data_IF_127374399761
#
_entry.id   IF_127374399761
#
_cell.length_a   1.000
_cell.length_b   1.000
_cell.length_c   1.000
_cell.angle_alpha   90.00
_cell.angle_beta   90.00
_cell.angle_gamma   90.00
#
_symmetry.space_group_name_H-M   'P 1'
#
loop_
_entity.id
_entity.type
_entity.pdbx_description
1 polymer ?
#
# COMPACT_ATOMS: atom_id res chain seq x y z
N UNK A 1 -11.88 15.39 -12.02
CA UNK A 1 -11.58 14.28 -12.84
C UNK A 1 -10.74 13.54 -12.61
N UNK A 2 -10.85 12.16 -12.54
CA UNK A 2 -9.68 10.89 -12.25
C UNK A 2 -8.51 10.94 -12.80
N UNK A 3 -7.20 11.48 -12.54
CA UNK A 3 -6.04 11.95 -13.23
C UNK A 3 -5.07 11.25 -13.11
N UNK A 4 -4.28 10.28 -14.07
CA UNK A 4 -2.74 10.24 -13.81
C UNK A 4 -1.73 10.94 -14.35
N UNK A 5 -0.86 11.35 -13.86
CA UNK A 5 0.04 12.33 -14.23
C UNK A 5 1.56 11.63 -14.29
N UNK A 6 2.12 11.65 -15.51
CA UNK A 6 3.61 10.81 -15.44
C UNK A 6 4.25 12.27 -15.80
N UNK A 7 5.13 12.52 -14.94
CA UNK A 7 6.38 13.35 -14.83
C UNK A 7 7.62 13.11 -15.04
N UNK A 8 8.28 13.27 -16.41
CA UNK A 8 9.65 12.92 -16.58
C UNK A 8 10.48 13.82 -16.16
N UNK A 9 11.67 14.41 -15.44
CA UNK A 9 12.56 15.34 -15.64
C UNK A 9 13.93 14.51 -15.37
N UNK A 10 14.61 15.31 -16.01
CA UNK A 10 16.03 15.19 -15.95
C UNK A 10 16.82 15.31 -15.16
N UNK A 11 17.88 14.04 -14.51
CA UNK A 11 18.79 14.30 -13.21
C UNK A 11 19.43 15.24 -13.71
N UNK A 12 20.07 15.58 -12.76
CA UNK A 12 21.74 16.49 -12.94
C UNK A 12 22.89 15.80 -13.25
N UNK A 13 22.72 14.41 -13.20
CA UNK A 13 23.12 13.55 -13.59
C UNK A 13 23.48 12.58 -14.77
N UNK A 14 22.54 13.22 -15.76
CA UNK A 14 22.15 12.83 -17.01
C UNK A 14 21.43 11.94 -17.11
N UNK A 15 20.41 11.28 -16.26
CA UNK A 15 19.54 10.21 -16.31
C UNK A 15 18.21 10.69 -15.98
N UNK A 16 17.05 10.14 -16.09
CA UNK A 16 15.63 10.54 -16.32
C UNK A 16 14.76 10.14 -15.15
N UNK A 17 14.27 10.83 -14.25
CA UNK A 17 13.72 10.75 -12.82
C UNK A 17 12.12 10.73 -13.56
N UNK A 18 11.20 9.81 -13.36
CA UNK A 18 9.87 9.62 -13.64
C UNK A 18 9.16 9.56 -12.14
N UNK A 19 8.32 10.47 -12.21
CA UNK A 19 7.35 10.86 -10.77
C UNK A 19 5.93 10.58 -11.36
N UNK A 20 5.09 9.65 -10.77
CA UNK A 20 3.66 9.39 -11.15
C UNK A 20 2.90 9.94 -9.98
N UNK A 21 1.71 10.75 -10.49
CA UNK A 21 0.29 10.58 -9.42
C UNK A 21 -0.60 10.23 -9.85
N UNK A 22 -1.44 9.43 -9.26
CA UNK A 22 -2.49 8.99 -9.10
C UNK A 22 -4.20 9.15 -8.24
N UNK A 23 -5.04 10.25 -8.59
CA UNK A 23 -6.24 10.39 -7.98
C UNK A 23 -7.01 9.73 -8.61
N UNK A 24 -7.65 8.63 -7.75
CA UNK A 24 -8.70 7.89 -8.18
C UNK A 24 -10.17 8.31 -8.18
N UNK A 25 -10.89 8.07 -8.95
CA UNK A 25 -12.23 8.09 -8.28
C UNK A 25 -12.81 7.70 -7.00
N UNK A 26 -13.62 8.84 -5.89
CA UNK A 26 -13.49 7.97 -4.61
C UNK A 26 -15.31 7.90 -4.53
N UNK A 27 -15.27 6.47 -3.97
CA UNK A 27 -16.14 5.82 -4.11
C UNK A 27 -16.82 4.94 -5.36
N UNK A 28 -15.87 4.44 -6.62
CA UNK A 28 -15.51 3.50 -7.68
C UNK A 28 -14.32 2.91 -7.65
N UNK A 29 -14.22 1.56 -7.77
CA UNK A 29 -13.38 0.67 -8.58
C UNK A 29 -12.41 1.67 -9.30
N UNK A 30 -11.03 1.22 -9.30
CA UNK A 30 -10.29 1.61 -10.54
C UNK A 30 -10.58 1.62 -12.05
N UNK A 31 -10.94 2.12 -12.65
CA UNK A 31 -11.40 2.26 -14.29
C UNK A 31 -10.54 1.40 -14.95
N UNK A 32 -10.47 0.35 -15.95
CA UNK A 32 -9.62 -0.86 -16.48
C UNK A 32 -8.36 0.12 -16.89
N UNK A 33 -8.47 1.66 -17.79
CA UNK A 33 -8.04 2.49 -18.06
C UNK A 33 -6.41 3.29 -16.55
N UNK A 34 -7.55 3.16 -15.78
CA UNK A 34 -6.44 3.69 -14.36
C UNK A 34 -5.87 2.45 -13.79
N UNK A 35 -6.27 1.13 -13.97
CA UNK A 35 -5.56 -0.51 -13.85
C UNK A 35 -4.33 -0.38 -14.71
N UNK A 36 -4.43 -0.06 -15.82
CA UNK A 36 -3.49 -0.79 -17.17
C UNK A 36 -2.24 0.59 -17.06
N UNK A 37 -2.85 1.87 -16.53
CA UNK A 37 -1.80 3.12 -16.69
C UNK A 37 -1.14 2.97 -15.22
N UNK A 38 -1.53 1.94 -14.06
CA UNK A 38 -0.57 1.82 -12.75
C UNK A 38 0.25 0.58 -13.44
N UNK A 39 0.09 -0.33 -14.06
CA UNK A 39 0.87 -1.50 -14.39
C UNK A 39 1.54 -0.96 -15.05
N UNK A 40 1.35 -0.51 -15.96
CA UNK A 40 2.80 -0.04 -17.17
C UNK A 40 3.38 1.15 -16.50
N UNK A 41 3.43 1.91 -15.30
CA UNK A 41 4.19 2.09 -14.18
C UNK A 41 5.05 1.72 -13.83
N UNK A 42 4.26 -0.02 -13.36
CA UNK A 42 5.15 -0.67 -12.45
C UNK A 42 6.23 -1.19 -13.16
N UNK A 43 5.59 -1.89 -14.21
CA UNK A 43 6.93 -2.46 -15.48
C UNK A 43 7.72 -1.26 -15.87
N UNK A 44 7.42 -0.36 -16.00
CA UNK A 44 8.57 0.85 -16.84
C UNK A 44 9.42 1.10 -15.37
N UNK A 45 9.09 0.98 -14.03
CA UNK A 45 10.03 1.13 -13.09
C UNK A 45 11.02 0.14 -12.79
N UNK A 46 10.30 -1.50 -13.15
CA UNK A 46 11.14 -2.47 -12.87
C UNK A 46 11.90 -2.58 -13.93
N UNK A 47 12.03 -2.28 -15.19
CA UNK A 47 12.69 -2.49 -16.63
C UNK A 47 13.68 -1.65 -16.20
N UNK A 48 13.68 -0.49 -16.10
CA UNK A 48 14.57 0.58 -16.08
C UNK A 48 15.33 0.60 -14.47
N UNK A 49 15.30 -0.52 -13.54
CA UNK A 49 15.55 -0.22 -12.44
C UNK A 49 15.91 0.99 -11.75
N UNK A 50 15.05 1.72 -11.70
CA UNK A 50 14.97 3.11 -11.16
C UNK A 50 14.27 2.51 -9.63
N UNK A 51 15.63 3.58 -8.69
CA UNK A 51 14.65 3.45 -7.23
C UNK A 51 13.22 3.86 -6.99
N UNK A 52 12.89 3.64 -5.97
CA UNK A 52 11.57 3.88 -5.77
C UNK A 52 11.77 5.30 -5.33
N UNK A 53 10.81 6.29 -5.98
CA UNK A 53 10.83 7.28 -5.59
C UNK A 53 9.48 7.47 -4.19
N UNK A 54 10.45 8.37 -3.19
CA UNK A 54 9.25 8.40 -2.10
C UNK A 54 8.02 9.35 -2.35
N UNK A 55 7.38 8.76 -3.38
CA UNK A 55 5.83 9.29 -3.66
C UNK A 55 4.64 9.45 -2.85
N UNK A 56 4.80 10.00 -2.59
CA UNK A 56 3.50 10.35 -1.11
C UNK A 56 3.75 11.73 -0.52
N UNK A 57 2.72 12.41 0.19
CA UNK A 57 2.96 13.33 1.17
C UNK A 57 4.27 12.45 1.84
N UNK A 58 5.24 13.75 2.76
CA UNK A 58 6.13 13.13 3.16
C UNK A 58 5.35 12.57 4.78
N UNK A 59 5.61 11.49 4.95
CA UNK A 59 4.96 10.86 6.10
C UNK A 59 4.10 11.73 7.55
N UNK A 60 3.48 12.12 7.30
CA UNK A 60 2.77 12.69 9.07
C UNK A 60 3.57 12.09 9.92
N UNK A 61 4.31 12.89 10.60
CA UNK A 61 4.38 12.24 12.09
C UNK A 61 3.43 12.34 13.09
N UNK A 62 3.10 11.14 13.24
CA UNK A 62 1.63 10.90 14.13
C UNK A 62 0.58 9.97 13.45
N UNK A 63 0.94 9.82 12.12
CA UNK A 63 -0.20 8.67 11.83
C UNK A 63 0.44 6.72 11.36
N UNK A 64 -0.30 5.94 12.06
CA UNK A 64 0.72 4.85 12.18
C UNK A 64 0.46 4.32 10.22
N UNK A 65 1.94 3.39 9.92
CA UNK A 65 2.02 2.72 8.98
C UNK A 65 1.00 1.60 8.86
N UNK A 66 0.46 2.00 7.94
CA UNK A 66 -0.53 0.59 7.35
C UNK A 66 -0.58 -0.57 6.73
N UNK A 67 -0.16 -1.71 6.56
CA UNK A 67 -0.25 -2.87 5.47
C UNK A 67 -1.69 -2.86 4.64
N UNK A 68 -1.64 -3.38 3.82
CA UNK A 68 -3.40 -3.44 2.81
C UNK A 68 -3.30 -5.04 3.07
N UNK A 69 -4.34 -5.44 3.34
CA UNK A 69 -4.38 -7.48 3.10
C UNK A 69 -5.93 -7.40 2.57
N UNK A 70 -5.42 -8.46 2.37
CA UNK A 70 -7.28 -8.83 0.79
C UNK A 70 -6.30 -9.94 0.52
N UNK A 71 -8.03 -10.43 -0.32
CA UNK A 71 -7.96 -11.61 -1.66
C UNK A 71 -6.88 -10.85 -3.02
N UNK A 72 -6.43 -11.74 -3.48
CA UNK A 72 -5.46 -11.85 -5.26
C UNK A 72 -5.88 -12.42 -5.85
N UNK A 73 -5.48 -14.01 -5.57
CA UNK A 73 -5.39 -15.07 -6.37
C UNK A 73 -6.66 -15.59 -6.93
N UNK A 74 -6.91 -15.48 -8.07
CA UNK A 74 -8.64 -16.17 -9.00
C UNK A 74 -9.37 -14.79 -9.29
N UNK A 75 -8.69 -13.58 -8.56
CA UNK A 75 -9.74 -12.64 -8.82
C UNK A 75 -8.49 -11.81 -10.44
N UNK A 76 -9.75 -10.82 -11.64
CA UNK A 76 -9.09 -10.28 -12.17
C UNK A 76 -8.30 -9.08 -11.85
N UNK A 77 -7.11 -9.13 -12.54
CA UNK A 77 -5.71 -8.63 -12.26
C UNK A 77 -5.39 -8.82 -10.64
N UNK A 78 -5.41 -9.51 -10.54
CA UNK A 78 -5.23 -10.06 -9.16
C UNK A 78 -5.46 -8.91 -8.05
N UNK A 79 -7.15 -8.58 -8.08
CA UNK A 79 -7.08 -7.75 -7.56
C UNK A 79 -6.69 -5.91 -7.16
N UNK A 80 -5.47 -5.81 -8.05
CA UNK A 80 -4.28 -4.99 -8.26
C UNK A 80 -5.13 -3.74 -8.46
N UNK A 81 -6.59 -3.48 -8.92
CA UNK A 81 -6.78 -1.89 -8.98
C UNK A 81 -7.60 -1.79 -7.66
N UNK A 82 -8.29 -2.80 -6.75
CA UNK A 82 -8.60 -2.49 -5.64
C UNK A 82 -7.31 -2.21 -4.68
N UNK A 83 -6.71 -2.50 -4.04
CA UNK A 83 -5.86 -2.32 -3.56
C UNK A 83 -4.79 -0.88 -3.55
N UNK A 84 -4.58 -0.21 -4.91
CA UNK A 84 -4.20 0.24 -5.21
C UNK A 84 -5.19 1.78 -5.14
N UNK A 85 -6.60 1.82 -5.46
CA UNK A 85 -7.74 2.63 -4.69
C UNK A 85 -7.18 2.48 -3.01
N UNK A 86 -7.18 1.73 -2.80
CA UNK A 86 -7.45 1.71 -0.67
C UNK A 86 -5.88 2.35 -0.60
N UNK A 87 -4.84 1.99 -0.95
CA UNK A 87 -3.71 2.47 -1.21
C UNK A 87 -3.75 4.07 -1.18
N UNK A 88 -3.97 4.71 -2.25
CA UNK A 88 -4.23 6.37 -2.69
C UNK A 88 -5.39 7.03 -1.46
N UNK A 89 -6.67 6.11 -1.36
CA UNK A 89 -7.25 6.70 -0.31
C UNK A 89 -6.72 6.56 1.33
N UNK A 90 -6.31 5.88 1.64
CA UNK A 90 -5.64 5.70 3.22
C UNK A 90 -4.34 6.99 2.66
N UNK A 91 -3.52 6.87 2.16
CA UNK A 91 -2.16 7.84 1.63
C UNK A 91 -2.93 9.53 1.35
N UNK A 92 -4.21 9.85 0.49
CA UNK A 92 -4.54 11.00 0.87
C UNK A 92 -4.72 11.72 2.77
N UNK A 93 -5.34 10.58 3.20
CA UNK A 93 -5.66 10.62 4.77
C UNK A 93 -4.38 11.26 5.34
N UNK A 94 -3.54 11.11 5.00
CA UNK A 94 -2.11 11.22 5.65
C UNK A 94 -1.22 9.94 6.02
N UNK A 95 -2.03 8.54 6.35
CA UNK A 95 -1.16 7.38 6.03
C UNK A 95 -0.03 7.13 5.91
N UNK A 96 0.45 6.63 5.95
CA UNK A 96 1.90 5.60 5.27
C UNK A 96 1.16 4.57 5.28
N UNK A 97 1.41 3.91 3.76
CA UNK A 97 0.60 2.71 3.09
C UNK A 97 1.55 2.02 2.73
N UNK A 98 2.02 0.46 3.07
CA UNK A 98 2.49 -0.66 2.37
C UNK A 98 1.44 -1.44 1.59
N UNK A 99 1.89 -1.50 0.26
CA UNK A 99 0.70 -2.38 -0.60
C UNK A 99 1.28 -3.45 -1.33
N UNK A 100 0.91 -4.96 -0.78
CA UNK A 100 1.59 -5.61 -1.70
C UNK A 100 1.70 -5.93 -3.19
N UNK A 101 0.16 -5.33 -3.69
CA UNK A 101 0.18 -4.99 -5.40
C UNK A 101 1.39 -4.18 -5.96
N UNK A 102 2.22 -3.65 -4.73
CA UNK A 102 3.24 -2.76 -4.96
C UNK A 102 4.68 -3.37 -4.92
N UNK A 103 5.14 -4.41 -4.45
CA UNK A 103 5.76 -5.25 -4.30
C UNK A 103 7.12 -5.38 -4.64
N UNK A 104 6.78 -5.39 -6.34
CA UNK A 104 7.92 -5.95 -7.42
C UNK A 104 7.75 -7.10 -7.73
N UNK A 105 6.99 -8.12 -7.23
CA UNK A 105 7.28 -9.69 -7.71
C UNK A 105 6.15 -9.48 -8.39
N UNK A 106 6.66 -10.46 -9.63
CA UNK A 106 5.94 -10.94 -10.93
C UNK A 106 4.49 -12.23 -10.34
N UNK A 107 3.66 -11.50 -11.76
CA UNK A 107 2.62 -12.35 -10.68
C UNK A 107 2.65 -13.69 -10.94
N UNK A 108 3.61 -14.08 -11.53
CA UNK A 108 3.30 -15.97 -11.73
C UNK A 108 4.62 -16.19 -10.64
N UNK A 109 5.18 -15.62 -9.52
CA UNK A 109 5.94 -16.03 -8.93
C UNK A 109 5.10 -17.36 -7.99
N UNK A 110 5.92 -17.81 -7.28
CA UNK A 110 4.90 -18.99 -5.98
C UNK A 110 4.84 -18.57 -4.80
N UNK A 111 3.48 -18.44 -4.55
CA UNK A 111 2.88 -18.23 -4.02
C UNK A 111 3.60 -17.80 -2.06
N UNK A 112 4.82 -18.66 -2.25
CA UNK A 112 5.50 -18.63 -0.96
C UNK A 112 6.65 -17.60 -0.74
N UNK A 113 6.71 -17.48 -2.40
CA UNK A 113 7.35 -16.17 -2.17
C UNK A 113 6.68 -15.12 -2.27
N UNK A 114 5.33 -14.71 -2.66
CA UNK A 114 4.51 -13.93 -2.12
C UNK A 114 4.11 -13.22 -0.53
N UNK A 115 3.98 -14.70 -0.15
CA UNK A 115 3.56 -14.51 1.64
C UNK A 115 4.60 -14.17 2.08
N UNK A 116 6.00 -14.49 1.54
CA UNK A 116 7.65 -13.84 2.17
C UNK A 116 7.63 -12.57 1.93
N UNK A 117 8.01 -11.67 0.75
CA UNK A 117 7.04 -10.88 0.96
C UNK A 117 6.07 -9.74 1.74
N UNK A 118 5.08 -10.37 1.50
CA UNK A 118 4.21 -9.97 2.04
C UNK A 118 3.80 -9.46 3.74
N UNK A 119 4.38 -10.62 4.29
CA UNK A 119 4.87 -11.26 5.77
C UNK A 119 6.32 -10.06 5.98
N UNK A 120 6.92 -9.64 5.49
CA UNK A 120 8.10 -9.08 5.23
C UNK A 120 7.27 -7.58 5.91
N UNK A 121 6.61 -7.41 4.55
CA UNK A 121 6.30 -5.97 4.43
C UNK A 121 5.06 -6.08 5.75
N UNK A 122 4.63 -6.65 6.11
CA UNK A 122 3.80 -6.29 7.12
C UNK A 122 4.16 -6.04 8.57
N UNK A 123 5.02 -6.73 8.53
CA UNK A 123 5.90 -6.55 9.96
C UNK A 123 6.99 -5.15 10.05
N UNK A 124 6.68 -4.49 8.82
CA UNK A 124 7.76 -2.93 9.14
C UNK A 124 6.47 -2.06 8.99
N UNK A 125 5.24 -2.22 9.11
CA UNK A 125 3.93 -1.61 9.76
C UNK A 125 3.52 -1.34 11.36
N UNK A 126 2.64 -0.60 11.74
CA UNK A 126 2.07 -0.41 13.03
C UNK A 126 0.42 -1.04 12.56
N UNK A 127 -0.36 -1.02 11.81
CA UNK A 127 -1.36 -1.02 11.24
C UNK A 127 -1.83 -2.23 10.33
N UNK A 128 -2.93 -2.99 10.75
CA UNK A 128 -3.87 -3.34 8.96
C UNK A 128 -5.04 -3.43 8.70
N UNK A 129 -5.12 -2.94 7.56
CA UNK A 129 -6.01 -2.08 7.10
C UNK A 129 -6.80 -3.38 5.44
N UNK A 130 -7.62 -3.53 5.86
CA UNK A 130 -8.16 -5.04 5.44
C UNK A 130 -9.49 -5.08 4.38
N UNK A 131 -9.34 -5.26 2.87
CA UNK A 131 -10.49 -5.07 1.91
C UNK A 131 -11.43 -6.55 2.07
N UNK A 132 -12.51 -5.86 1.71
CA UNK A 132 -13.84 -7.05 1.34
C UNK A 132 -13.27 -8.18 0.88
N UNK A 133 -13.81 -9.62 0.96
CA UNK A 133 -13.77 -10.51 0.92
C UNK A 133 -12.73 -11.00 1.25
N UNK A 134 -11.61 -10.61 2.19
CA UNK A 134 -10.07 -11.32 3.33
C UNK A 134 -10.84 -12.38 3.78
N UNK A 135 -11.94 -12.96 4.02
CA UNK A 135 -12.31 -14.16 4.92
C UNK A 135 -12.02 -15.24 3.71
N UNK A 136 -12.43 -15.19 2.20
CA UNK A 136 -12.07 -16.00 1.37
C UNK A 136 -11.11 -16.36 1.01
N UNK A 137 -9.85 -15.53 0.93
CA UNK A 137 -8.15 -15.21 1.08
C UNK A 137 -7.71 -15.89 1.92
N UNK A 138 -6.99 -16.96 1.27
CA UNK A 138 -6.16 -18.06 2.82
C UNK A 138 -4.74 -16.92 2.58
N UNK A 139 -4.39 -16.07 2.19
CA UNK A 139 -3.36 -14.99 2.29
C UNK A 139 -3.62 -13.80 3.48
N UNK A 140 -4.74 -13.50 3.02
CA UNK A 140 -5.05 -12.36 4.15
C UNK A 140 -5.66 -12.80 5.83
N UNK A 141 -5.83 -14.15 5.37
CA UNK A 141 -6.13 -14.72 7.06
C UNK A 141 -4.85 -15.10 7.69
N UNK A 142 -3.73 -15.57 7.16
CA UNK A 142 -2.73 -15.30 7.67
C UNK A 142 -2.17 -13.90 8.12
N UNK A 143 -2.19 -12.95 7.51
CA UNK A 143 -1.67 -11.85 7.51
C UNK A 143 -2.47 -10.95 8.90
N UNK A 144 -3.72 -11.12 8.61
CA UNK A 144 -5.10 -10.64 9.97
C UNK A 144 -4.90 -11.49 11.26
N UNK A 145 -4.41 -12.84 11.25
CA UNK A 145 -4.23 -13.49 12.25
C UNK A 145 -3.05 -13.31 12.75
N UNK A 146 -1.68 -13.08 12.07
CA UNK A 146 0.05 -12.53 12.56
C UNK A 146 -0.55 -10.82 13.09
N UNK A 147 -0.93 -10.04 12.75
CA UNK A 147 -1.45 -8.85 13.12
C UNK A 147 -1.84 -8.58 14.12
N UNK A 148 -3.21 -9.63 14.07
CA UNK A 148 -3.52 -9.76 15.74
C UNK A 148 -2.90 -10.21 16.52
N UNK A 149 -2.16 -11.25 16.62
CA UNK A 149 -0.93 -11.93 17.19
C UNK A 149 0.01 -10.41 17.95
N UNK A 150 0.27 -10.18 17.01
CA UNK A 150 1.35 -9.25 17.10
C UNK A 150 0.76 -7.58 18.06
N UNK A 151 -0.59 -7.70 18.20
CA UNK A 151 -1.23 -6.49 18.88
C UNK A 151 -1.75 -5.22 18.14
N UNK A 152 -1.27 -5.38 16.78
CA UNK A 152 -1.69 -4.31 15.83
C UNK A 152 -3.20 -4.38 15.46
N UNK A 153 -3.50 -3.01 15.37
CA UNK A 153 -4.62 -2.50 15.09
C UNK A 153 -5.52 -3.08 13.70
N UNK A 154 -6.52 -3.98 13.70
CA UNK A 154 -7.16 -4.69 12.75
C UNK A 154 -8.12 -4.13 12.18
N UNK A 155 -8.17 -3.51 10.67
CA UNK A 155 -9.69 -3.15 10.72
C UNK A 155 -10.27 -2.81 9.25
N UNK A 156 -11.30 -2.63 9.01
CA UNK A 156 -11.60 -2.36 7.17
C UNK A 156 -11.07 -1.26 7.25
N UNK A 157 -10.86 -0.74 5.34
CA UNK A 157 -10.39 0.86 4.75
C UNK A 157 -11.41 1.50 5.97
N UNK A 158 -12.88 1.73 5.78
CA UNK A 158 -14.01 2.20 6.10
C UNK A 158 -13.44 2.57 7.60
N UNK A 159 -13.07 1.53 8.68
CA UNK A 159 -12.75 2.31 9.80
C UNK A 159 -11.70 3.47 9.89
N UNK A 160 -10.18 3.20 9.26
CA UNK A 160 -9.21 3.55 8.89
C UNK A 160 -9.36 5.16 8.82
N UNK A 161 -10.70 5.33 7.44
CA UNK A 161 -10.99 6.29 7.27
C UNK A 161 -11.66 7.36 8.63
N UNK A 162 -12.70 6.36 9.25
CA UNK A 162 -13.82 6.96 10.25
C UNK A 162 -12.43 7.43 11.62
N UNK A 163 -11.36 6.72 11.78
CA UNK A 163 -10.52 7.66 12.80
C UNK A 163 -10.37 8.92 12.22
N UNK A 164 -9.49 8.72 10.86
CA UNK A 164 -9.01 10.28 10.90
C UNK A 164 -10.23 11.34 10.57
N UNK A 165 -11.57 10.87 10.20
CA UNK A 165 -12.69 12.08 10.26
C UNK A 165 -12.62 12.45 11.76
N UNK A 166 -13.46 11.27 12.70
CA UNK A 166 -12.97 11.57 13.88
C UNK A 166 -12.46 12.47 14.96
N UNK A 167 -11.10 12.96 14.86
CA UNK A 167 -10.45 13.56 14.88
C UNK A 167 -9.47 12.78 16.01
N UNK A 168 -9.28 11.60 15.73
CA UNK A 168 -8.71 10.15 16.38
C UNK A 168 -7.12 10.51 16.30
N UNK A 169 -6.72 10.66 17.57
CA UNK A 169 -4.82 10.79 17.75
C UNK A 169 -4.49 9.64 18.03
N UNK A 170 -3.58 9.14 16.89
CA UNK A 170 -2.75 7.80 16.96
C UNK A 170 -1.79 7.88 17.90
N UNK A 171 -1.81 6.94 19.51
CA UNK A 171 -0.52 7.58 19.44
C UNK A 171 0.44 7.33 19.17
N UNK A 172 1.91 8.30 18.58
CA UNK A 172 2.89 7.78 18.51
C UNK A 172 3.88 6.68 18.73
N UNK A 173 4.12 5.66 17.92
CA UNK A 173 4.97 4.50 18.24
C UNK A 173 6.00 5.06 18.95
N UNK A 174 7.07 3.95 20.16
CA UNK A 174 7.55 4.73 20.90
C UNK A 174 9.04 4.13 19.68
N UNK A 175 9.72 5.07 19.77
CA UNK A 175 11.37 4.79 18.83
C UNK A 175 12.05 3.46 19.15
N UNK A 176 12.48 3.03 18.47
CA UNK A 176 13.24 1.77 18.70
C UNK A 176 14.08 2.28 20.07
N UNK A 177 14.99 3.08 19.83
CA UNK A 177 15.29 3.71 21.13
C UNK A 177 14.58 3.93 22.74
N UNK A 178 13.28 4.36 22.56
CA UNK A 178 12.52 4.11 23.57
C UNK A 178 11.81 2.81 23.70
N UNK A 179 12.22 1.89 23.45
CA UNK A 179 11.18 0.77 23.38
C UNK A 179 13.03 -0.13 24.21
N UNK A 180 14.32 0.16 24.10
CA UNK A 180 15.43 -0.46 24.11
C UNK A 180 15.88 0.05 25.93
N UNK A 181 14.79 0.75 26.34
CA UNK A 181 15.29 1.63 28.18
C UNK A 181 14.44 1.14 28.60
N UNK A 182 13.21 -0.10 28.49
CA UNK A 182 12.09 -0.64 28.89
C UNK A 182 12.40 -1.37 29.34
#
# INVERSE_FOLDING_TARGET
MPSITLTLTDTPAGGVSVATSFRPAISHPCSPAQSYALEILARTRQDLGLPELPYGPQPQTGFPHLYLAGPMSGLPDCNYPAFHMAAAKLRELGYRVTNPAENGLPRSAPWAQHMRADIKGLLDCDGLAVLPGHEHSAGARIEIELATKLGMTVGSIVLWVDLVKSGFHFKRPATPLEQAVA
#
